data_IF_100104224108
#
_entry.id   IF_100104224108
#
_cell.length_a   1.000
_cell.length_b   1.000
_cell.length_c   1.000
_cell.angle_alpha   90.00
_cell.angle_beta   90.00
_cell.angle_gamma   90.00
#
_symmetry.space_group_name_H-M   'P 1'
#
loop_
_entity.id
_entity.type
_entity.pdbx_description
1 polymer ?
#
# COMPACT_ATOMS: atom_id res chain seq x y z
N UNK A 1 44.18 -45.70 13.00
CA UNK A 1 45.01 -45.71 11.62
C UNK A 1 43.58 -44.71 10.55
N UNK A 2 43.83 -43.84 10.21
CA UNK A 2 43.35 -42.15 9.85
C UNK A 2 42.61 -42.98 8.01
N UNK A 3 41.33 -42.98 8.23
CA UNK A 3 40.71 -42.96 6.80
C UNK A 3 40.41 -40.99 6.44
N UNK A 4 40.81 -40.36 5.97
CA UNK A 4 40.32 -39.40 5.47
C UNK A 4 39.41 -39.06 4.04
N UNK A 5 38.31 -38.38 4.39
CA UNK A 5 36.85 -38.06 3.50
C UNK A 5 37.76 -36.70 3.10
N UNK A 6 37.91 -36.52 1.83
CA UNK A 6 37.94 -35.94 0.77
C UNK A 6 36.67 -35.34 -0.13
N UNK A 7 35.42 -34.59 0.94
CA UNK A 7 34.94 -34.06 -0.59
C UNK A 7 35.52 -32.75 -1.09
N UNK A 8 35.93 -33.06 -2.54
CA UNK A 8 35.76 -31.89 -2.98
C UNK A 8 34.49 -31.24 -3.55
N UNK A 9 33.97 -30.46 -2.27
CA UNK A 9 32.66 -29.15 -3.33
C UNK A 9 33.12 -28.06 -3.39
N UNK A 10 34.04 -28.00 -4.97
CA UNK A 10 34.11 -26.87 -5.21
C UNK A 10 32.83 -26.48 -6.19
N UNK A 11 32.57 -25.12 -6.26
CA UNK A 11 31.17 -24.56 -6.33
C UNK A 11 31.26 -24.90 -8.25
N UNK A 12 29.96 -25.31 -8.58
CA UNK A 12 29.58 -26.27 -9.98
C UNK A 12 30.28 -24.77 -11.06
N UNK A 13 30.49 -25.39 -11.89
CA UNK A 13 30.99 -23.98 -13.22
C UNK A 13 29.65 -23.11 -13.46
N UNK A 14 28.60 -23.21 -12.98
CA UNK A 14 27.85 -22.88 -13.28
C UNK A 14 26.88 -21.52 -12.18
N UNK A 15 28.21 -21.91 -10.64
CA UNK A 15 27.54 -21.28 -9.54
C UNK A 15 29.37 -19.57 -9.54
N UNK A 16 30.35 -20.76 -10.74
CA UNK A 16 31.54 -19.53 -11.01
C UNK A 16 31.16 -18.83 -11.57
N UNK A 17 30.34 -19.00 -12.66
CA UNK A 17 30.05 -18.19 -13.59
C UNK A 17 29.02 -16.68 -13.44
N UNK A 18 28.62 -17.15 -12.51
CA UNK A 18 27.54 -16.16 -11.55
C UNK A 18 28.32 -15.21 -10.84
N UNK A 19 29.32 -15.60 -10.99
CA UNK A 19 30.51 -14.84 -9.27
C UNK A 19 31.25 -13.58 -10.78
N UNK A 20 31.64 -14.38 -11.62
CA UNK A 20 32.50 -13.56 -12.61
C UNK A 20 31.26 -12.47 -13.24
N UNK A 21 30.22 -12.82 -13.71
CA UNK A 21 29.31 -11.87 -14.02
C UNK A 21 29.12 -10.55 -13.11
N UNK A 22 28.82 -10.72 -11.77
CA UNK A 22 28.60 -9.96 -10.66
C UNK A 22 29.89 -9.22 -10.46
N UNK A 23 31.29 -9.59 -10.42
CA UNK A 23 32.45 -9.02 -10.43
C UNK A 23 32.34 -8.05 -11.82
N UNK A 24 32.48 -8.43 -12.81
CA UNK A 24 32.58 -7.65 -14.02
C UNK A 24 31.38 -6.21 -13.93
N UNK A 25 29.96 -6.56 -13.95
CA UNK A 25 29.10 -5.62 -13.79
C UNK A 25 29.58 -4.27 -12.65
N UNK A 26 30.22 -5.18 -11.40
CA UNK A 26 30.67 -4.20 -10.70
C UNK A 26 32.00 -3.33 -10.64
N UNK A 27 32.63 -3.88 -11.88
CA UNK A 27 34.10 -3.28 -12.42
C UNK A 27 33.89 -1.87 -13.49
N UNK A 28 32.55 -2.15 -13.96
CA UNK A 28 31.77 -1.19 -15.07
C UNK A 28 31.39 -0.16 -14.33
N UNK A 29 30.29 -0.76 -13.42
CA UNK A 29 29.84 0.41 -12.56
C UNK A 29 30.63 1.50 -11.86
N UNK A 30 31.91 1.16 -11.58
CA UNK A 30 33.00 1.95 -11.07
C UNK A 30 34.18 2.81 -11.70
N UNK A 31 34.40 2.13 -12.75
CA UNK A 31 34.74 2.83 -14.65
C UNK A 31 34.19 3.82 -15.09
N UNK A 32 32.70 3.96 -14.85
CA UNK A 32 31.50 4.89 -15.35
C UNK A 32 32.00 6.23 -13.92
N UNK A 33 31.89 6.10 -13.20
CA UNK A 33 32.64 7.13 -12.01
C UNK A 33 33.41 7.76 -12.10
N UNK A 34 34.14 7.37 -13.04
CA UNK A 34 36.22 8.07 -12.67
C UNK A 34 36.71 8.36 -13.64
N UNK A 35 35.72 8.72 -15.05
CA UNK A 35 36.15 9.63 -15.96
C UNK A 35 35.91 11.19 -15.45
N UNK A 36 37.05 12.19 -15.73
CA UNK A 36 37.36 12.86 -15.42
C UNK A 36 37.27 13.97 -16.47
N UNK A 37 36.32 14.78 -16.71
CA UNK A 37 35.87 15.83 -18.05
C UNK A 37 36.79 16.86 -17.96
N UNK A 38 38.31 17.04 -18.54
CA UNK A 38 39.07 17.40 -19.02
C UNK A 38 38.63 18.39 -19.59
N UNK A 39 38.41 19.52 -19.61
CA UNK A 39 38.07 20.84 -20.78
C UNK A 39 38.55 22.44 -20.08
N UNK A 40 40.11 22.26 -20.65
CA UNK A 40 41.10 23.45 -20.24
C UNK A 40 39.68 24.67 -21.76
N UNK A 41 39.68 25.78 -20.85
CA UNK A 41 40.06 27.06 -21.79
C UNK A 41 39.99 28.35 -20.61
N UNK A 42 41.20 29.09 -20.72
CA UNK A 42 41.45 31.19 -20.48
C UNK A 42 40.45 31.43 -19.97
N UNK A 43 41.13 32.24 -18.99
CA UNK A 43 40.62 33.36 -17.89
C UNK A 43 40.35 34.85 -19.00
N UNK A 44 39.51 35.23 -19.11
CA UNK A 44 39.15 36.50 -19.92
C UNK A 44 38.21 37.46 -18.51
N UNK A 45 38.61 38.31 -18.36
CA UNK A 45 38.32 39.02 -16.74
C UNK A 45 37.46 39.64 -17.57
N UNK A 46 36.17 39.80 -17.37
CA UNK A 46 34.71 40.41 -17.54
C UNK A 46 34.40 40.96 -15.91
N UNK A 47 33.95 42.31 -15.90
CA UNK A 47 32.95 42.81 -14.78
C UNK A 47 32.44 42.08 -14.06
N UNK A 48 32.08 42.62 -12.60
CA UNK A 48 30.97 41.20 -11.65
C UNK A 48 29.88 42.24 -11.75
N UNK A 49 29.01 40.99 -12.61
CA UNK A 49 27.43 41.51 -12.79
C UNK A 49 27.09 41.24 -11.48
N UNK A 50 25.78 42.52 -10.92
CA UNK A 50 25.40 42.11 -9.64
C UNK A 50 24.56 40.87 -9.59
N UNK A 51 25.18 40.40 -8.41
CA UNK A 51 24.57 38.80 -7.96
C UNK A 51 23.23 39.08 -7.87
N UNK A 52 22.29 38.22 -8.21
CA UNK A 52 20.81 37.62 -8.40
C UNK A 52 20.52 37.30 -6.73
N UNK A 53 19.75 37.63 -6.29
CA UNK A 53 19.32 37.62 -4.83
C UNK A 53 19.01 36.10 -4.89
N UNK A 54 19.77 35.18 -3.82
CA UNK A 54 19.56 33.90 -3.89
C UNK A 54 18.06 33.32 -3.57
N UNK A 55 17.38 32.46 -4.02
CA UNK A 55 16.02 31.97 -4.28
C UNK A 55 15.85 31.70 -2.49
N UNK A 56 15.14 32.43 -2.24
CA UNK A 56 14.46 32.09 -0.74
C UNK A 56 14.18 30.65 -0.53
N UNK A 57 14.78 30.01 0.51
CA UNK A 57 14.45 28.43 0.76
C UNK A 57 13.07 28.26 0.97
N UNK A 58 12.09 27.63 -0.10
CA UNK A 58 10.48 27.63 0.14
C UNK A 58 10.31 26.74 0.96
N UNK A 59 9.95 28.14 2.16
CA UNK A 59 9.30 26.89 3.61
C UNK A 59 8.16 25.44 2.89
N UNK A 60 8.75 24.46 3.64
CA UNK A 60 8.05 23.65 3.31
C UNK A 60 6.49 23.78 3.95
N UNK A 61 5.68 24.54 3.26
CA UNK A 61 3.96 24.88 3.85
C UNK A 61 4.27 22.75 4.00
N UNK A 62 3.66 22.80 4.97
CA UNK A 62 3.24 21.31 5.74
C UNK A 62 1.69 21.27 4.92
N UNK A 63 1.61 20.65 3.84
CA UNK A 63 0.47 20.39 3.22
C UNK A 63 -0.66 19.00 3.68
N UNK A 64 -0.39 19.01 5.06
CA UNK A 64 -1.07 18.41 5.98
C UNK A 64 -2.27 19.34 6.42
N UNK A 65 -3.66 18.35 5.40
CA UNK A 65 -5.13 19.06 5.52
C UNK A 65 -5.18 17.55 7.05
N UNK A 66 -5.72 17.78 7.86
CA UNK A 66 -6.35 16.49 8.23
C UNK A 66 -7.56 16.11 7.38
N UNK A 67 -7.29 14.61 7.12
CA UNK A 67 -8.49 14.39 6.80
C UNK A 67 -9.96 14.37 7.60
N UNK A 68 -11.01 14.26 6.92
CA UNK A 68 -12.67 14.76 7.39
C UNK A 68 -12.88 14.03 8.66
N UNK A 69 -12.85 14.46 10.01
CA UNK A 69 -13.21 13.32 11.24
C UNK A 69 -14.53 12.90 10.71
N UNK A 70 -14.61 12.00 9.58
CA UNK A 70 -15.83 10.90 9.33
C UNK A 70 -15.93 9.80 10.47
N UNK A 71 -16.86 9.49 10.80
CA UNK A 71 -16.89 7.98 11.41
C UNK A 71 -17.10 7.09 9.95
N UNK A 72 -15.54 5.89 10.83
CA UNK A 72 -15.36 4.94 10.09
C UNK A 72 -15.59 3.43 10.57
N UNK A 73 -15.12 2.80 10.05
CA UNK A 73 -15.31 1.04 10.34
C UNK A 73 -13.97 1.09 11.29
N UNK A 74 -13.89 0.18 12.10
CA UNK A 74 -12.54 0.00 12.89
C UNK A 74 -11.54 -1.17 12.20
N UNK A 75 -11.13 -1.09 11.30
CA UNK A 75 -10.01 -1.30 10.53
C UNK A 75 -9.56 -2.53 11.11
N UNK A 76 -9.18 -2.55 12.24
CA UNK A 76 -8.08 -3.33 13.55
C UNK A 76 -9.22 -4.97 13.82
N UNK A 77 -10.41 -4.49 13.66
CA UNK A 77 -11.25 -5.42 13.51
C UNK A 77 -11.97 -6.25 12.59
N UNK A 78 -11.07 -6.15 11.56
CA UNK A 78 -11.66 -6.73 9.87
C UNK A 78 -11.57 -8.12 10.27
N UNK A 79 -11.13 -8.60 11.06
CA UNK A 79 -11.28 -10.11 11.29
C UNK A 79 -12.27 -10.60 11.78
N UNK A 80 -12.69 -10.14 12.60
CA UNK A 80 -13.70 -10.43 13.31
C UNK A 80 -15.04 -10.08 12.65
N UNK A 81 -15.16 -9.12 11.73
CA UNK A 81 -16.37 -8.33 11.35
C UNK A 81 -16.24 -9.06 10.26
N UNK A 82 -15.33 -9.74 9.52
CA UNK A 82 -15.90 -10.97 8.44
C UNK A 82 -15.95 -12.01 9.20
N UNK A 83 -15.73 -12.81 9.98
CA UNK A 83 -16.68 -14.03 10.75
C UNK A 83 -17.90 -14.08 11.09
N UNK A 84 -17.87 -12.87 12.13
CA UNK A 84 -19.54 -12.25 12.51
C UNK A 84 -20.30 -12.31 11.30
N UNK A 85 -20.26 -11.62 10.25
CA UNK A 85 -20.94 -11.15 8.86
C UNK A 85 -20.94 -12.67 8.37
N UNK A 86 -20.21 -13.45 8.22
CA UNK A 86 -20.53 -14.58 7.25
C UNK A 86 -21.47 -15.37 7.86
N UNK A 87 -21.50 -15.58 9.38
CA UNK A 87 -22.38 -16.30 10.11
C UNK A 87 -23.66 -15.51 9.69
N UNK A 88 -23.68 -14.15 10.11
CA UNK A 88 -24.78 -13.71 10.32
C UNK A 88 -25.86 -13.65 8.95
N UNK A 89 -24.79 -13.24 7.37
CA UNK A 89 -25.71 -13.85 5.90
C UNK A 89 -26.41 -14.74 5.88
N UNK A 90 -25.58 -15.55 6.11
CA UNK A 90 -26.72 -17.49 6.18
C UNK A 90 -27.38 -17.55 7.34
N UNK A 91 -27.25 -17.09 8.38
CA UNK A 91 -28.42 -16.99 9.70
C UNK A 91 -29.64 -16.03 8.80
N UNK A 92 -29.18 -14.94 8.21
CA UNK A 92 -30.62 -13.78 8.00
C UNK A 92 -31.00 -14.41 5.82
N UNK A 93 -31.05 -15.83 6.01
CA UNK A 93 -31.19 -16.41 4.47
C UNK A 93 -30.86 -15.56 3.33
N UNK A 94 -29.94 -14.86 3.13
CA UNK A 94 -29.02 -13.84 2.31
C UNK A 94 -29.16 -15.19 0.70
N UNK A 95 -29.21 -14.42 -0.12
CA UNK A 95 -28.60 -15.60 -1.68
C UNK A 95 -27.74 -15.50 -1.50
N UNK A 96 -26.64 -16.89 -1.65
CA UNK A 96 -25.51 -17.29 -1.28
C UNK A 96 -24.74 -16.40 -2.80
N UNK A 97 -25.34 -16.29 -3.69
CA UNK A 97 -24.81 -15.16 -4.93
C UNK A 97 -24.41 -13.88 -4.73
N UNK A 98 -25.26 -13.26 -3.68
CA UNK A 98 -24.85 -11.42 -3.02
C UNK A 98 -23.75 -11.26 -1.79
N UNK A 99 -23.81 -12.77 -0.94
CA UNK A 99 -23.06 -12.95 0.31
C UNK A 99 -21.60 -12.10 0.13
N UNK A 100 -20.98 -12.70 -0.66
CA UNK A 100 -19.50 -12.67 -0.87
C UNK A 100 -19.54 -10.92 -1.12
N UNK A 101 -20.40 -10.11 -1.89
CA UNK A 101 -20.69 -8.66 -2.64
C UNK A 101 -20.65 -8.04 -1.11
N UNK A 102 -21.87 -8.51 -0.76
CA UNK A 102 -22.15 -7.72 0.19
C UNK A 102 -21.46 -7.20 1.27
N UNK A 103 -20.68 -8.36 1.79
CA UNK A 103 -19.95 -8.73 2.97
C UNK A 103 -18.79 -8.04 2.48
N UNK A 104 -18.03 -7.93 0.95
CA UNK A 104 -16.60 -6.87 0.70
C UNK A 104 -17.06 -5.57 0.58
N UNK A 105 -18.34 -5.37 -0.01
CA UNK A 105 -18.37 -3.92 -0.12
C UNK A 105 -18.74 -3.05 0.63
N UNK A 106 -19.65 -3.58 1.48
CA UNK A 106 -19.97 -2.90 3.60
C UNK A 106 -18.51 -3.02 3.79
N UNK A 107 -17.79 -3.69 4.30
CA UNK A 107 -16.46 -3.31 4.59
C UNK A 107 -15.29 -2.36 3.97
N UNK A 108 -15.22 -2.23 2.96
CA UNK A 108 -14.65 -1.55 1.87
C UNK A 108 -14.94 -0.36 2.03
N UNK A 109 -16.31 0.03 1.89
CA UNK A 109 -17.25 1.61 1.93
C UNK A 109 -17.08 1.96 3.15
N UNK A 110 -17.42 1.49 4.56
CA UNK A 110 -17.45 1.72 5.73
C UNK A 110 -15.75 2.11 6.25
N UNK A 111 -14.92 0.89 5.89
CA UNK A 111 -13.05 1.63 6.31
C UNK A 111 -12.98 2.58 5.29
N UNK A 112 -12.85 2.51 4.50
CA UNK A 112 -12.60 3.82 3.26
C UNK A 112 -13.42 4.73 3.38
N UNK A 113 -14.26 4.77 3.18
CA UNK A 113 -14.80 5.97 2.78
C UNK A 113 -15.58 6.41 4.28
N UNK A 114 -16.74 6.07 4.46
CA UNK A 114 -17.68 6.24 6.06
C UNK A 114 -18.25 5.49 6.17
N UNK A 115 -18.81 5.39 7.85
CA UNK A 115 -20.04 4.98 7.88
C UNK A 115 -21.71 4.82 6.93
N UNK A 116 -21.19 5.70 7.20
CA UNK A 116 -23.07 6.24 6.09
C UNK A 116 -22.85 5.50 5.00
N UNK A 117 -21.36 5.54 3.82
CA UNK A 117 -21.79 5.15 2.66
C UNK A 117 -22.00 3.55 2.94
N UNK A 118 -21.68 2.74 3.40
CA UNK A 118 -21.80 1.66 4.12
C UNK A 118 -23.43 1.00 4.41
N UNK A 119 -24.06 2.25 5.22
CA UNK A 119 -25.19 1.88 5.59
C UNK A 119 -26.37 2.47 4.24
N UNK A 120 -25.85 3.48 3.41
CA UNK A 120 -26.49 3.75 2.05
C UNK A 120 -26.41 2.61 1.08
N UNK A 121 -25.11 1.92 0.83
CA UNK A 121 -25.40 0.40 -0.21
C UNK A 121 -26.21 -0.40 0.42
N UNK A 122 -26.35 -0.91 2.07
CA UNK A 122 -27.35 -1.38 2.38
C UNK A 122 -28.69 -1.49 2.17
N UNK A 123 -29.17 0.33 2.38
CA UNK A 123 -30.00 0.74 1.74
C UNK A 123 -30.61 0.82 0.03
N UNK A 124 -29.53 1.18 -0.39
CA UNK A 124 -29.56 0.39 -1.33
C UNK A 124 -29.86 -0.89 -2.42
N UNK A 125 -29.33 -1.68 -1.38
CA UNK A 125 -30.06 -3.14 -1.63
C UNK A 125 -31.20 -3.74 -1.49
N UNK A 126 -31.52 -2.93 -0.73
CA UNK A 126 -32.94 -3.13 0.20
C UNK A 126 -34.01 -2.91 -1.05
N UNK A 127 -33.39 -1.48 -1.75
CA UNK A 127 -34.70 -1.14 -2.67
C UNK A 127 -34.58 -1.67 -3.95
N UNK A 128 -33.07 -2.58 -3.94
CA UNK A 128 -33.41 -2.77 -5.01
C UNK A 128 -33.61 -4.64 -5.09
N UNK A 129 -34.45 -4.76 -3.84
CA UNK A 129 -34.82 -6.41 -3.32
C UNK A 129 -33.94 -7.48 -3.18
N UNK A 130 -32.40 -7.02 -2.99
CA UNK A 130 -31.94 -7.76 -2.62
C UNK A 130 -32.14 -8.68 -1.53
N UNK A 131 -32.15 -7.03 -0.53
CA UNK A 131 -32.40 -7.05 1.14
C UNK A 131 -33.91 -7.17 1.12
N UNK A 132 -34.46 -7.70 2.68
CA UNK A 132 -35.50 -6.99 3.22
C UNK A 132 -34.99 -6.39 3.80
N UNK A 133 -36.58 -5.47 4.79
CA UNK A 133 -36.00 -4.55 5.47
C UNK A 133 -35.68 -4.98 6.88
N UNK A 134 -36.28 -6.28 7.39
CA UNK A 134 -35.39 -6.91 8.79
C UNK A 134 -34.22 -7.43 8.34
N UNK A 135 -33.40 -7.66 7.24
CA UNK A 135 -32.11 -7.96 7.08
C UNK A 135 -31.53 -6.40 6.85
N UNK A 136 -31.81 -5.13 6.29
CA UNK A 136 -31.29 -4.52 5.96
C UNK A 136 -31.04 -3.52 7.34
N UNK A 137 -32.32 -3.95 8.13
CA UNK A 137 -31.80 -3.40 9.95
C UNK A 137 -30.78 -4.28 10.86
N UNK A 138 -30.83 -5.31 10.45
CA UNK A 138 -30.00 -6.46 11.16
C UNK A 138 -28.47 -6.15 10.72
N UNK A 139 -28.22 -5.84 9.59
CA UNK A 139 -26.84 -5.44 8.98
C UNK A 139 -26.61 -4.21 9.53
N UNK A 140 -27.59 -2.83 9.36
CA UNK A 140 -27.17 -1.57 10.00
C UNK A 140 -26.63 -1.98 11.60
N UNK A 141 -27.02 -2.61 12.04
CA UNK A 141 -26.57 -2.73 13.42
C UNK A 141 -25.03 -3.21 13.44
N UNK A 142 -24.73 -4.32 12.57
CA UNK A 142 -23.44 -5.03 12.54
C UNK A 142 -22.83 -3.52 12.66
N UNK A 143 -23.21 -3.08 11.54
CA UNK A 143 -21.99 -1.63 10.94
C UNK A 143 -21.96 -0.89 12.19
N UNK A 144 -23.06 -0.79 12.96
CA UNK A 144 -22.74 0.58 14.22
C UNK A 144 -22.25 -0.27 15.28
N UNK A 145 -21.97 -1.74 15.30
CA UNK A 145 -20.94 -2.36 16.49
C UNK A 145 -19.54 -2.59 16.03
N UNK A 146 -19.54 -2.18 14.80
CA UNK A 146 -17.74 -2.05 13.90
C UNK A 146 -17.30 -0.61 13.92
N UNK A 147 -18.31 0.50 14.41
CA UNK A 147 -17.79 1.50 14.05
C UNK A 147 -17.05 2.27 15.16
N UNK A 148 -15.86 2.82 14.66
CA UNK A 148 -15.42 3.56 15.79
C UNK A 148 -16.16 4.75 16.62
N UNK A 149 -15.83 4.75 17.55
CA UNK A 149 -16.61 5.83 18.31
C UNK A 149 -14.98 6.85 18.63
N UNK A 150 -15.60 7.90 17.89
CA UNK A 150 -14.15 8.83 18.02
C UNK A 150 -15.08 10.53 17.85
#
# INVERSE_FOLDING_TARGET
>A
MVIEDQADDGPSNKAQELIDESRVRAEVEKKKREEPKAVVAKVTIEAPKPKTPAPKPRRRRNSFQPAARAKRLDRSRHMEYKYEMRGLLIDIDIPEEHRSNILGTIWARGERQTVADAKEFISEKCEQGVLTEDQESTLRGVVDRYTVRR
#
